data_IF_353209432043
#
_entry.id   IF_353209432043
#
_cell.length_a   1.000
_cell.length_b   1.000
_cell.length_c   1.000
_cell.angle_alpha   90.00
_cell.angle_beta   90.00
_cell.angle_gamma   90.00
#
_symmetry.space_group_name_H-M   'P 1'
#
loop_
_entity.id
_entity.type
_entity.pdbx_description
1 polymer ?
#
# COMPACT_ATOMS: atom_id res chain seq x y z
N UNK A 1 -13.43 28.24 0.90
CA UNK A 1 -12.36 26.89 0.40
C UNK A 1 -11.04 26.86 0.78
N UNK A 2 -10.65 25.99 1.20
CA UNK A 2 -9.66 25.27 1.57
C UNK A 2 -8.17 25.82 0.42
N UNK A 3 -7.17 26.05 0.43
CA UNK A 3 -6.41 26.19 -0.37
C UNK A 3 -5.46 25.10 -0.69
N UNK A 4 -5.31 24.30 -2.02
CA UNK A 4 -5.00 23.31 -2.85
C UNK A 4 -3.04 23.85 -2.69
N UNK A 5 -2.66 22.31 -2.63
CA UNK A 5 -2.88 21.40 -2.05
C UNK A 5 -3.43 21.57 -0.72
N UNK A 6 -4.12 20.57 -0.41
CA UNK A 6 -4.28 20.80 1.18
C UNK A 6 -4.39 18.91 2.36
N UNK A 7 -3.06 19.00 3.01
CA UNK A 7 -3.11 17.94 3.42
C UNK A 7 -3.64 18.11 5.10
N UNK A 8 -3.93 16.88 5.66
CA UNK A 8 -3.98 16.76 6.98
C UNK A 8 -2.98 15.44 7.38
N UNK A 9 -1.76 15.97 8.38
CA UNK A 9 -1.41 15.49 9.13
C UNK A 9 -2.14 15.06 10.26
N UNK A 10 -2.97 14.32 11.26
CA UNK A 10 -2.79 14.02 12.45
C UNK A 10 -2.10 12.80 13.77
N UNK A 11 -1.16 13.34 14.38
CA UNK A 11 -0.56 12.45 15.49
C UNK A 11 -1.24 11.80 16.67
N UNK A 12 -0.95 10.42 16.89
CA UNK A 12 -1.71 10.02 18.52
C UNK A 12 -0.33 10.11 19.30
N UNK A 13 -0.20 10.20 20.33
CA UNK A 13 0.59 9.75 21.20
C UNK A 13 -0.27 8.45 21.89
N UNK A 14 0.21 7.36 21.97
CA UNK A 14 -0.19 6.09 22.59
C UNK A 14 -0.32 5.99 24.52
N UNK A 15 0.98 6.87 24.59
CA UNK A 15 1.08 6.79 25.76
C UNK A 15 0.08 7.90 26.74
N UNK A 16 -0.75 8.87 26.24
CA UNK A 16 -1.49 9.59 27.08
C UNK A 16 -3.01 9.51 27.25
N UNK A 17 -3.33 8.36 28.20
CA UNK A 17 -4.80 8.25 27.87
C UNK A 17 -5.43 8.64 28.90
N UNK A 18 -5.66 9.95 29.73
CA UNK A 18 -6.36 10.79 30.19
C UNK A 18 -6.58 11.93 29.02
N UNK A 19 -8.08 11.61 28.93
CA UNK A 19 -8.71 12.89 28.42
C UNK A 19 -8.69 13.01 27.03
N UNK A 20 -8.04 11.54 26.12
CA UNK A 20 -8.26 11.35 24.73
C UNK A 20 -8.93 10.11 24.28
N UNK A 21 -10.10 10.64 23.39
CA UNK A 21 -10.94 9.80 23.08
C UNK A 21 -10.79 9.05 21.58
N UNK A 22 -10.36 7.85 21.55
CA UNK A 22 -9.27 7.50 19.99
C UNK A 22 -11.14 7.81 19.39
N UNK A 23 -10.27 7.84 18.00
CA UNK A 23 -10.88 8.42 17.02
C UNK A 23 -11.69 7.46 16.55
N UNK A 24 -13.42 7.75 16.25
CA UNK A 24 -13.69 6.36 15.81
C UNK A 24 -14.04 6.25 14.51
N UNK A 25 -13.98 4.83 14.29
CA UNK A 25 -13.77 3.97 13.08
C UNK A 25 -14.34 4.99 11.91
N UNK A 26 -15.71 5.60 11.59
CA UNK A 26 -15.99 6.24 10.39
C UNK A 26 -15.35 7.36 10.62
N UNK A 27 -14.13 7.85 11.46
CA UNK A 27 -13.40 8.74 11.26
C UNK A 27 -12.13 8.85 10.74
N UNK A 28 -11.15 7.88 11.74
CA UNK A 28 -10.21 6.82 10.82
C UNK A 28 -10.57 6.31 9.48
N UNK A 29 -11.56 5.84 9.08
CA UNK A 29 -11.15 5.40 7.70
C UNK A 29 -11.32 6.45 6.52
N UNK A 30 -11.61 7.83 6.58
CA UNK A 30 -11.16 9.11 6.39
C UNK A 30 -9.62 9.11 5.97
N UNK A 31 -8.68 8.85 6.40
CA UNK A 31 -7.07 8.85 6.54
C UNK A 31 -6.94 7.86 5.51
N UNK A 32 -5.87 8.24 4.28
CA UNK A 32 -5.61 7.55 3.94
C UNK A 32 -4.39 6.33 4.31
N UNK A 33 -3.85 6.55 5.10
CA UNK A 33 -2.34 5.87 5.60
C UNK A 33 -2.47 6.12 6.96
N UNK A 34 -2.20 5.10 7.78
CA UNK A 34 -2.21 4.98 8.95
C UNK A 34 -0.62 4.37 8.99
N UNK A 35 0.50 5.75 9.45
CA UNK A 35 2.12 5.31 9.52
C UNK A 35 2.35 4.83 10.90
N UNK A 36 3.27 3.65 11.28
CA UNK A 36 3.34 3.82 12.80
C UNK A 36 4.65 3.85 12.47
N UNK A 37 5.41 5.17 13.33
CA UNK A 37 6.70 5.71 13.45
C UNK A 37 7.46 4.97 14.78
N UNK A 38 8.01 3.86 14.70
CA UNK A 38 8.77 3.55 15.99
C UNK A 38 10.56 4.61 16.45
N UNK A 39 10.52 4.66 17.71
CA UNK A 39 11.76 4.80 18.05
C UNK A 39 12.94 4.88 17.20
N UNK A 40 14.09 5.53 16.89
CA UNK A 40 15.01 5.03 16.01
C UNK A 40 16.01 4.64 16.54
N UNK A 41 16.87 3.66 15.62
CA UNK A 41 17.73 2.43 16.03
C UNK A 41 18.85 3.52 16.40
N UNK A 42 20.02 3.18 17.05
CA UNK A 42 20.79 3.03 18.28
C UNK A 42 22.22 4.27 16.92
N UNK A 43 22.14 3.78 15.68
CA UNK A 43 22.84 4.56 14.80
C UNK A 43 21.91 5.16 14.46
N UNK A 44 20.58 5.21 14.15
CA UNK A 44 20.03 6.57 13.69
C UNK A 44 19.91 7.77 14.59
N UNK A 45 19.64 7.29 15.57
CA UNK A 45 19.61 8.43 16.82
C UNK A 45 21.17 8.86 17.20
N UNK A 46 22.38 8.31 17.23
CA UNK A 46 23.39 9.18 16.58
C UNK A 46 23.43 9.72 15.82
N UNK A 47 23.02 9.63 14.18
CA UNK A 47 22.91 10.66 13.53
C UNK A 47 21.79 11.83 13.48
N UNK A 48 20.92 11.42 14.07
CA UNK A 48 20.07 12.47 14.65
C UNK A 48 20.72 13.84 15.67
N UNK A 49 21.72 13.10 16.46
CA UNK A 49 22.54 13.94 17.57
C UNK A 49 23.52 14.56 17.07
N UNK A 50 24.35 13.72 15.71
CA UNK A 50 25.02 14.47 15.43
C UNK A 50 24.91 15.52 14.24
N UNK A 51 23.56 15.26 13.64
CA UNK A 51 23.15 16.85 12.59
C UNK A 51 22.82 18.09 13.29
N UNK A 52 22.29 17.07 14.31
CA UNK A 52 20.99 18.19 15.18
C UNK A 52 21.49 19.44 16.42
N UNK A 53 22.63 18.64 16.95
CA UNK A 53 23.63 18.89 18.32
C UNK A 53 23.99 20.83 18.38
N UNK A 54 24.39 21.16 17.15
CA UNK A 54 24.74 22.54 16.98
C UNK A 54 24.02 23.48 15.74
N UNK A 55 23.80 22.93 14.75
CA UNK A 55 23.32 23.94 13.96
C UNK A 55 22.21 22.85 13.28
N UNK A 56 21.10 23.38 13.61
CA UNK A 56 19.98 22.05 12.54
C UNK A 56 20.27 22.66 11.19
N UNK A 57 20.03 21.47 10.18
CA UNK A 57 19.75 22.13 8.35
C UNK A 57 18.56 22.59 8.11
N UNK A 58 19.01 23.86 7.11
CA UNK A 58 18.05 24.55 6.38
C UNK A 58 17.26 24.05 5.56
N UNK A 59 16.16 23.71 5.36
CA UNK A 59 15.80 23.24 3.69
C UNK A 59 15.88 24.24 2.82
N UNK A 60 16.43 23.67 1.47
CA UNK A 60 15.98 24.42 0.60
C UNK A 60 14.61 23.91 -0.37
N UNK A 61 13.70 25.48 -0.65
CA UNK A 61 12.57 24.34 -1.10
C UNK A 61 13.09 24.17 -3.00
N UNK A 62 12.70 22.83 -3.16
CA UNK A 62 12.70 22.13 -4.28
C UNK A 62 11.86 21.75 -4.96
N UNK A 63 10.42 22.05 -4.51
CA UNK A 63 8.94 22.13 -5.06
C UNK A 63 8.23 23.40 -4.80
N UNK A 64 6.91 23.85 -5.40
CA UNK A 64 6.27 24.39 -5.26
C UNK A 64 4.95 24.01 -5.09
N UNK A 65 3.58 24.73 -4.57
CA UNK A 65 2.35 23.93 -4.73
C UNK A 65 1.97 23.87 -6.16
N UNK A 66 2.50 24.20 -7.26
CA UNK A 66 1.75 24.22 -8.63
C UNK A 66 2.23 22.81 -9.19
N UNK A 67 3.96 22.46 -9.08
CA UNK A 67 4.30 21.80 -9.13
C UNK A 67 3.85 20.06 -8.66
N UNK A 68 3.29 20.65 -7.15
CA UNK A 68 2.96 19.29 -6.20
C UNK A 68 1.34 18.91 -6.76
N UNK A 69 0.78 19.36 -7.69
CA UNK A 69 -0.73 19.41 -7.88
C UNK A 69 -0.53 18.40 -9.61
N UNK A 70 0.51 19.52 -10.12
CA UNK A 70 0.80 18.54 -11.96
C UNK A 70 1.01 17.08 -11.45
N UNK A 71 1.83 16.90 -9.85
CA UNK A 71 2.37 15.31 -10.10
C UNK A 71 1.32 14.74 -9.72
N UNK A 72 0.52 15.61 -8.52
CA UNK A 72 -1.15 14.40 -8.30
C UNK A 72 -1.51 14.01 -9.46
N UNK A 73 -1.93 14.61 -10.72
CA UNK A 73 -2.12 14.82 -11.88
C UNK A 73 -1.76 13.17 -12.34
N UNK A 74 -0.71 13.75 -12.59
CA UNK A 74 0.39 12.52 -13.13
C UNK A 74 0.47 10.81 -12.59
N UNK A 75 0.73 11.08 -11.25
CA UNK A 75 0.06 9.48 -10.14
C UNK A 75 -1.29 9.53 -10.99
N UNK A 76 -2.49 10.01 -10.79
CA UNK A 76 -3.79 10.23 -10.83
C UNK A 76 -4.27 9.39 -12.40
N UNK A 77 -3.10 9.44 -13.51
CA UNK A 77 -3.18 8.72 -14.56
C UNK A 77 -2.41 7.73 -15.10
N UNK A 78 -1.75 7.56 -13.77
CA UNK A 78 -0.50 6.23 -13.82
C UNK A 78 -1.44 4.51 -14.36
N UNK A 79 -1.29 3.73 -15.01
CA UNK A 79 -1.82 3.21 -15.67
C UNK A 79 -1.70 1.91 -14.76
N UNK A 80 -2.80 1.31 -14.43
CA UNK A 80 -3.50 0.17 -13.39
C UNK A 80 -4.41 -0.92 -14.48
N UNK A 81 -3.42 -2.12 -14.35
CA UNK A 81 -3.85 -3.48 -15.30
C UNK A 81 -4.86 -3.76 -14.17
N UNK A 82 -6.07 -4.15 -15.34
CA UNK A 82 -7.13 -5.41 -14.15
C UNK A 82 -7.06 -6.40 -13.57
N UNK A 83 -6.10 -7.22 -13.83
CA UNK A 83 -5.16 -8.12 -13.44
C UNK A 83 -4.99 -7.58 -11.99
N UNK A 84 -4.12 -6.08 -11.47
CA UNK A 84 -4.23 -5.32 -10.30
C UNK A 84 -4.87 -5.15 -9.50
N UNK A 85 -5.61 -4.58 -10.49
CA UNK A 85 -7.69 -4.12 -9.69
C UNK A 85 -8.28 -4.97 -9.39
N UNK A 86 -7.94 -5.89 -9.80
CA UNK A 86 -8.49 -7.52 -9.54
C UNK A 86 -7.52 -7.83 -8.07
N UNK A 87 -6.88 -7.90 -8.01
CA UNK A 87 -5.76 -8.25 -6.93
C UNK A 87 -6.62 -7.20 -5.52
N UNK A 88 -6.42 -5.83 -6.05
CA UNK A 88 -6.94 -5.05 -5.05
C UNK A 88 -8.41 -4.98 -4.17
N UNK A 89 -9.14 -6.12 -5.20
CA UNK A 89 -10.77 -5.58 -4.77
C UNK A 89 -10.20 -7.26 -3.91
N UNK A 90 -9.73 -8.49 -4.74
CA UNK A 90 -9.55 -9.18 -3.45
C UNK A 90 -8.86 -9.57 -2.35
N UNK A 91 -7.97 -8.38 -2.41
CA UNK A 91 -7.17 -7.96 -0.70
C UNK A 91 -8.33 -7.53 0.23
N UNK A 92 -8.97 -6.50 -0.13
CA UNK A 92 -9.90 -6.00 0.55
C UNK A 92 -11.05 -7.05 0.62
N UNK A 93 -11.98 -7.85 -0.43
CA UNK A 93 -12.97 -9.16 0.06
C UNK A 93 -12.03 -10.18 1.04
N UNK A 94 -10.93 -10.34 0.73
CA UNK A 94 -10.03 -11.33 1.94
C UNK A 94 -10.27 -10.67 3.44
N UNK A 95 -10.29 -9.52 3.72
CA UNK A 95 -11.17 -9.05 4.66
C UNK A 95 -12.44 -8.81 5.74
N UNK A 96 -13.47 -9.81 4.61
CA UNK A 96 -15.07 -9.30 4.25
C UNK A 96 -15.49 -10.58 4.38
N UNK A 97 -15.18 -11.52 3.92
CA UNK A 97 -15.49 -13.37 3.46
C UNK A 97 -14.37 -13.94 3.54
N UNK A 98 -13.03 -14.07 4.71
CA UNK A 98 -11.88 -14.39 4.70
C UNK A 98 -11.87 -16.05 4.49
N UNK A 99 -13.07 -16.55 4.62
CA UNK A 99 -13.18 -17.96 4.48
C UNK A 99 -13.64 -18.48 3.26
N UNK A 100 -13.78 -17.67 2.08
CA UNK A 100 -13.91 -17.80 0.98
C UNK A 100 -12.25 -17.86 0.25
N UNK A 101 -11.53 -17.10 1.00
CA UNK A 101 -9.55 -16.86 0.60
C UNK A 101 -8.68 -18.58 1.42
N UNK A 102 -9.66 -18.74 1.95
CA UNK A 102 -9.11 -20.41 2.96
C UNK A 102 -8.22 -19.98 4.36
N UNK A 103 -9.36 -18.64 4.70
CA UNK A 103 -8.19 -18.28 5.90
C UNK A 103 -9.68 -18.40 7.45
N UNK A 104 -10.44 -19.39 6.96
CA UNK A 104 -11.87 -19.66 8.09
C UNK A 104 -11.54 -19.13 9.24
N UNK A 105 -10.40 -19.49 10.21
CA UNK A 105 -9.99 -18.97 11.42
C UNK A 105 -9.94 -17.70 11.30
N UNK A 106 -9.82 -16.58 10.55
CA UNK A 106 -10.23 -14.95 10.06
C UNK A 106 -11.23 -14.74 10.55
N UNK A 107 -12.49 -15.54 10.60
CA UNK A 107 -13.52 -14.89 10.44
C UNK A 107 -14.28 -14.79 11.65
N UNK A 108 -13.69 -15.70 12.58
CA UNK A 108 -13.87 -14.93 13.98
C UNK A 108 -13.14 -13.77 14.57
N UNK A 109 -11.93 -13.48 14.03
CA UNK A 109 -10.63 -12.56 14.49
C UNK A 109 -11.19 -10.99 13.67
N UNK A 110 -11.79 -10.78 12.40
CA UNK A 110 -12.46 -9.58 12.08
C UNK A 110 -13.96 -9.84 12.07
N UNK A 111 -13.96 -8.80 12.97
CA UNK A 111 -15.75 -8.15 13.22
C UNK A 111 -16.37 -7.63 11.64
N UNK A 112 -14.87 -6.88 11.70
CA UNK A 112 -15.48 -5.67 10.71
C UNK A 112 -14.59 -5.35 9.59
N UNK A 113 -14.95 -5.74 7.94
CA UNK A 113 -13.74 -5.93 7.31
C UNK A 113 -13.40 -4.22 6.35
N UNK A 114 -12.44 -4.37 5.56
CA UNK A 114 -12.15 -2.87 5.00
C UNK A 114 -13.32 -2.35 4.30
N UNK A 115 -13.66 -1.43 4.20
CA UNK A 115 -14.71 -0.46 3.71
C UNK A 115 -14.07 -0.49 1.83
N UNK A 116 -14.98 0.34 1.23
CA UNK A 116 -14.51 0.77 -0.20
C UNK A 116 -13.29 1.76 -0.68
N UNK A 117 -13.51 2.27 0.98
CA UNK A 117 -12.02 3.65 0.79
C UNK A 117 -10.97 2.63 0.58
N UNK A 118 -10.88 1.53 1.29
CA UNK A 118 -9.32 0.91 1.23
C UNK A 118 -9.26 0.32 -0.26
N UNK A 119 -9.85 -0.07 -1.24
CA UNK A 119 -9.50 -0.14 -2.62
C UNK A 119 -9.22 0.99 -3.02
N UNK A 120 -10.00 2.21 -3.23
CA UNK A 120 -9.62 3.38 -3.86
C UNK A 120 -8.24 3.81 -3.29
N UNK A 121 -8.29 4.15 -1.75
CA UNK A 121 -6.77 4.11 -1.02
C UNK A 121 -5.52 3.26 -1.53
N UNK A 122 -5.56 2.09 -1.80
CA UNK A 122 -4.97 1.11 -2.45
C UNK A 122 -4.40 1.54 -4.31
N UNK A 123 -5.28 2.04 -4.58
CA UNK A 123 -5.31 2.52 -5.46
C UNK A 123 -4.47 3.69 -6.05
N UNK A 124 -4.90 4.34 -5.30
CA UNK A 124 -4.33 5.85 -5.16
C UNK A 124 -2.88 5.98 -4.86
N UNK A 125 -2.49 5.16 -3.59
CA UNK A 125 -1.23 4.61 -2.72
C UNK A 125 -0.39 4.27 -4.22
N UNK A 126 -0.78 3.26 -4.35
CA UNK A 126 0.56 2.63 -5.46
C UNK A 126 0.52 3.29 -6.54
N UNK A 127 -0.01 3.68 -7.00
CA UNK A 127 0.47 4.95 -8.04
C UNK A 127 1.37 6.15 -7.67
N UNK A 128 0.63 6.81 -6.58
CA UNK A 128 1.70 7.13 -6.47
C UNK A 128 2.99 7.33 -6.08
N UNK A 129 3.21 5.86 -5.45
CA UNK A 129 3.99 4.60 -5.32
C UNK A 129 4.95 4.61 -6.64
N UNK A 130 4.08 3.89 -7.50
CA UNK A 130 4.48 3.60 -8.87
C UNK A 130 5.44 5.15 -9.68
N UNK A 131 4.90 6.14 -9.36
CA UNK A 131 5.56 7.92 -9.89
C UNK A 131 6.52 7.63 -9.25
N UNK A 132 6.75 7.63 -8.13
CA UNK A 132 8.18 7.88 -6.86
C UNK A 132 9.11 7.10 -7.70
N UNK A 133 8.68 5.89 -8.26
CA UNK A 133 9.74 4.76 -8.51
C UNK A 133 9.68 4.79 -10.06
N UNK A 134 9.44 6.07 -10.46
CA UNK A 134 9.83 6.68 -12.05
C UNK A 134 8.82 5.71 -13.02
N UNK A 135 8.05 5.03 -12.81
CA UNK A 135 7.17 4.37 -13.75
C UNK A 135 5.56 4.99 -13.82
N UNK A 136 5.29 4.26 -14.98
CA UNK A 136 3.76 4.62 -15.86
C UNK A 136 3.02 3.85 -15.24
N UNK A 137 3.16 2.59 -14.82
CA UNK A 137 2.24 1.39 -14.90
C UNK A 137 2.48 1.22 -12.97
N UNK A 138 1.09 0.46 -12.40
CA UNK A 138 1.22 -0.12 -10.95
C UNK A 138 1.38 -1.54 -10.98
N UNK A 139 2.91 -2.29 -10.18
CA UNK A 139 3.14 -3.32 -9.83
C UNK A 139 2.16 -3.94 -8.56
N UNK A 140 1.59 -5.35 -8.77
CA UNK A 140 1.56 -5.79 -7.41
C UNK A 140 2.03 -5.75 -6.27
N UNK A 141 3.63 -5.49 -6.16
CA UNK A 141 4.44 -5.52 -4.93
C UNK A 141 4.19 -3.87 -5.05
N UNK A 142 4.11 -3.12 -5.69
CA UNK A 142 3.60 -1.46 -5.19
C UNK A 142 2.52 -1.67 -3.98
N UNK A 143 1.51 -2.12 -4.80
CA UNK A 143 -0.25 -2.79 -3.90
C UNK A 143 0.34 -3.28 -2.36
N UNK A 144 1.31 -4.43 -2.32
CA UNK A 144 1.72 -5.15 -1.42
C UNK A 144 2.54 -4.02 -0.30
N UNK A 145 3.55 -3.13 -0.62
CA UNK A 145 4.06 -2.13 -0.14
C UNK A 145 3.40 -1.02 0.38
N UNK A 146 2.43 -0.72 0.22
CA UNK A 146 1.11 0.03 0.66
C UNK A 146 0.10 -0.18 1.94
N UNK A 147 0.22 -1.94 1.09
CA UNK A 147 -1.28 -1.89 2.00
C UNK A 147 -1.37 -2.43 3.10
N UNK A 148 -0.22 -2.50 4.17
CA UNK A 148 -0.72 -2.28 5.59
C UNK A 148 -0.86 -1.22 5.77
N UNK A 149 -0.53 0.32 5.52
CA UNK A 149 -0.52 1.44 5.75
C UNK A 149 -2.21 1.86 5.48
N UNK A 150 -2.72 1.61 4.50
CA UNK A 150 -3.84 1.80 3.60
C UNK A 150 -4.88 1.03 4.45
N UNK A 151 -4.76 -0.55 5.15
CA UNK A 151 -5.55 -1.29 5.58
C UNK A 151 -5.93 -0.94 6.98
N UNK A 152 -4.70 -1.34 7.41
CA UNK A 152 -4.81 -1.45 9.15
C UNK A 152 -5.95 -1.02 9.86
N UNK A 153 -5.68 0.23 9.55
CA UNK A 153 -6.40 1.03 10.67
C UNK A 153 -7.75 1.56 10.04
N UNK A 154 -8.64 0.28 9.00
CA UNK A 154 -9.76 0.07 8.59
C UNK A 154 -10.33 -0.92 8.93
N UNK A 155 -9.92 -1.76 9.89
CA UNK A 155 -10.31 -3.36 10.43
C UNK A 155 -10.53 -3.13 11.55
N UNK A 156 -11.49 -3.45 11.97
CA UNK A 156 -12.12 -3.79 13.57
C UNK A 156 -12.23 -5.49 13.55
N UNK A 157 -11.25 -5.70 14.77
CA UNK A 157 -11.26 -7.14 15.23
C UNK A 157 -12.31 -7.49 16.33
N UNK A 158 -12.17 -8.63 16.30
CA UNK A 158 -12.92 -8.92 17.28
C UNK A 158 -12.22 -9.37 19.25
N UNK A 159 -13.27 -9.01 19.90
CA UNK A 159 -12.53 -8.68 21.66
C UNK A 159 -11.77 -9.91 21.46
N UNK A 160 -12.21 -10.87 21.47
CA UNK A 160 -11.26 -12.27 21.85
C UNK A 160 -9.84 -12.52 20.63
N UNK A 161 -9.38 -11.32 20.01
CA UNK A 161 -8.48 -11.44 19.05
C UNK A 161 -8.20 -10.32 19.80
N UNK A 162 -8.38 -8.77 19.87
CA UNK A 162 -7.78 -8.25 20.88
C UNK A 162 -7.10 -8.60 22.18
N UNK A 163 -7.71 -9.82 23.00
CA UNK A 163 -7.30 -10.13 24.32
C UNK A 163 -6.37 -11.00 23.47
N UNK A 164 -6.34 -11.75 22.77
CA UNK A 164 -5.08 -12.66 22.28
C UNK A 164 -3.70 -11.97 21.81
N UNK A 165 -4.03 -10.41 21.60
CA UNK A 165 -3.06 -9.50 21.46
C UNK A 165 -2.95 -9.59 19.68
N UNK A 166 -3.39 -9.82 19.07
CA UNK A 166 -3.70 -9.72 17.22
C UNK A 166 -3.63 -8.73 17.17
N UNK A 167 -3.22 -7.66 15.93
CA UNK A 167 -3.19 -6.29 15.80
C UNK A 167 -3.80 -6.34 14.16
N UNK A 168 -4.15 -5.43 13.76
CA UNK A 168 -4.86 -5.43 12.83
C UNK A 168 -3.46 -5.25 11.32
N UNK A 169 -2.48 -5.00 11.74
CA UNK A 169 -0.89 -4.94 10.98
C UNK A 169 -1.36 -7.02 10.48
N UNK A 170 -1.00 -7.41 11.35
CA UNK A 170 -0.38 -9.04 11.72
C UNK A 170 -1.58 -9.87 10.40
N UNK A 171 -2.98 -9.07 10.92
CA UNK A 171 -4.15 -10.09 9.54
C UNK A 171 -3.49 -9.59 8.52
N UNK A 172 -3.36 -8.06 8.14
CA UNK A 172 -2.98 -7.73 6.65
C UNK A 172 -2.19 -8.63 6.23
N UNK A 173 -0.95 -8.48 7.05
CA UNK A 173 0.36 -9.20 6.80
C UNK A 173 -0.13 -11.10 6.26
N UNK A 174 -1.13 -11.44 6.89
CA UNK A 174 -1.86 -12.92 6.73
C UNK A 174 -2.17 -12.68 5.51
N UNK A 175 -3.08 -11.85 4.91
CA UNK A 175 -4.12 -11.80 4.08
C UNK A 175 -3.01 -11.77 2.34
N UNK A 176 -1.94 -10.95 2.67
CA UNK A 176 -1.50 -10.54 1.49
C UNK A 176 -0.30 -11.67 1.32
N UNK A 177 -0.10 -13.03 2.19
CA UNK A 177 0.55 -13.66 2.23
C UNK A 177 -0.76 -14.53 1.87
N UNK A 178 -1.24 -14.65 1.93
CA UNK A 178 -2.71 -15.88 1.22
C UNK A 178 -3.50 -15.61 0.09
N UNK A 179 -3.40 -14.17 -0.64
CA UNK A 179 -3.81 -14.07 -1.36
C UNK A 179 -2.64 -13.41 -2.57
N UNK A 180 -2.80 -14.64 -3.20
CA UNK A 180 -1.44 -14.76 -4.36
C UNK A 180 -1.72 -13.07 -5.22
N UNK A 181 -0.65 -12.82 -5.96
CA UNK A 181 -0.70 -11.52 -6.63
C UNK A 181 -0.88 -11.88 -8.33
N UNK A 182 -1.43 -11.66 -8.87
CA UNK A 182 -1.59 -11.73 -10.22
C UNK A 182 0.22 -12.09 -11.56
N UNK A 183 -0.19 -13.65 -11.90
CA UNK A 183 1.06 -13.58 -12.31
C UNK A 183 0.61 -13.57 -13.93
N UNK A 184 1.99 -12.96 -14.60
CA UNK A 184 2.14 -12.52 -16.06
C UNK A 184 1.56 -14.24 -17.04
N UNK A 185 0.33 -14.19 -17.42
CA UNK A 185 0.42 -15.41 -18.23
C UNK A 185 1.14 -15.21 -19.80
N UNK A 186 2.27 -15.85 -19.34
CA UNK A 186 2.87 -16.16 -20.29
C UNK A 186 2.40 -17.20 -21.50
N UNK A 187 1.90 -15.84 -22.49
CA UNK A 187 1.44 -17.28 -23.68
C UNK A 187 2.51 -18.02 -24.58
N UNK A 188 2.70 -19.22 -23.74
CA UNK A 188 4.14 -20.12 -24.47
C UNK A 188 3.21 -20.30 -25.97
N UNK A 189 2.46 -19.97 -26.74
CA UNK A 189 2.25 -20.41 -28.11
C UNK A 189 2.85 -19.65 -29.57
N UNK A 190 2.90 -18.26 -28.74
CA UNK A 190 3.64 -17.21 -29.47
C UNK A 190 5.18 -17.25 -29.41
N UNK A 191 5.95 -18.02 -28.71
CA UNK A 191 7.16 -18.42 -28.69
C UNK A 191 7.09 -19.52 -29.53
N UNK A 192 6.64 -20.19 -29.43
CA UNK A 192 6.94 -21.48 -30.35
C UNK A 192 6.58 -20.82 -32.00
N UNK A 193 5.96 -19.83 -32.32
CA UNK A 193 5.38 -19.35 -33.72
C UNK A 193 6.66 -18.50 -33.96
N UNK A 194 7.13 -17.86 -32.98
CA UNK A 194 8.39 -16.82 -33.03
C UNK A 194 9.87 -17.42 -33.11
N UNK A 195 9.59 -18.85 -32.33
CA UNK A 195 11.36 -19.43 -32.81
C UNK A 195 11.37 -20.53 -34.11
N UNK A 196 9.52 -20.74 -34.85
CA UNK A 196 10.01 -21.29 -35.86
C UNK A 196 10.19 -20.75 -37.32
N UNK A 197 9.77 -18.96 -37.04
CA UNK A 197 10.21 -18.24 -38.04
C UNK A 197 11.78 -17.81 -38.41
N UNK A 198 12.09 -18.45 -37.54
CA UNK A 198 13.75 -17.76 -37.39
C UNK A 198 14.84 -18.76 -37.55
N UNK A 199 14.17 -19.97 -38.03
CA UNK A 199 15.04 -21.31 -38.44
C UNK A 199 15.68 -21.03 -39.67
N UNK A 200 17.10 -20.37 -39.86
CA UNK A 200 17.34 -20.05 -41.45
C UNK A 200 17.79 -21.51 -41.52
N UNK A 201 17.89 -22.06 -42.84
CA UNK A 201 18.03 -23.17 -43.61
C UNK A 201 19.43 -22.74 -44.35
N UNK A 202 20.79 -22.93 -44.01
CA UNK A 202 21.46 -22.66 -45.06
C UNK A 202 21.25 -23.10 -46.46
N UNK A 203 21.18 -22.57 -47.86
CA UNK A 203 20.93 -23.08 -49.06
C UNK A 203 22.41 -23.66 -49.17
N UNK A 204 22.74 -25.01 -49.30
CA UNK A 204 23.81 -25.43 -49.87
C UNK A 204 23.77 -25.32 -51.73
N UNK A 205 24.88 -24.62 -51.62
CA UNK A 205 25.06 -23.88 -52.94
C UNK A 205 26.05 -25.10 -53.52
N UNK A 206 25.62 -25.30 -54.99
CA UNK A 206 26.51 -26.32 -55.79
C UNK A 206 27.93 -26.43 -55.71
#
# INVERSE_FOLDING_TARGET
PVPQPFIVIATENPIESEGVYPLPEAQRDRFLLKVDVPYPRGNEEFEILRRMSVRPPTADPVLDPDVVLRLQEQASNIFVHNLVAEYIVRLVLATRTPEEFGMPDLTSVIQVGCSPRATLGLVAASRALALIHGRDYVLPTDVQAVARDVMSHRLVLGFDAVADNITPAQVIERILAMVPPPTPVWNSQQRQTAHTQHSYVPEARP
#
